data_IF_458368900827
#
_entry.id   IF_458368900827
#
_cell.length_a   1.000
_cell.length_b   1.000
_cell.length_c   1.000
_cell.angle_alpha   90.00
_cell.angle_beta   90.00
_cell.angle_gamma   90.00
#
_symmetry.space_group_name_H-M   'P 1'
#
loop_
_entity.id
_entity.type
_entity.pdbx_description
1 polymer ?
#
# COMPACT_ATOMS: atom_id res chain seq x y z
N UNK A 1 38.52 -38.88 -26.79
CA UNK A 1 37.26 -38.50 -26.91
C UNK A 1 36.17 -38.63 -25.54
N UNK A 2 36.61 -37.96 -24.44
CA UNK A 2 36.13 -37.88 -23.18
C UNK A 2 35.40 -36.73 -22.67
N UNK A 3 35.27 -35.64 -23.33
CA UNK A 3 34.50 -34.37 -23.23
C UNK A 3 33.29 -34.58 -23.17
N UNK A 4 32.52 -34.95 -24.44
CA UNK A 4 31.08 -35.15 -24.53
C UNK A 4 30.01 -36.08 -23.58
N UNK A 5 30.92 -37.13 -23.18
CA UNK A 5 29.54 -38.19 -22.24
C UNK A 5 28.54 -37.61 -21.83
N UNK A 6 29.05 -36.46 -21.00
CA UNK A 6 27.47 -35.68 -19.98
C UNK A 6 26.75 -34.93 -21.06
N UNK A 7 26.42 -35.18 -21.70
CA UNK A 7 25.79 -34.58 -23.15
C UNK A 7 24.33 -35.73 -23.58
N UNK A 8 24.70 -37.14 -23.02
CA UNK A 8 23.53 -38.36 -23.55
C UNK A 8 23.53 -38.99 -22.32
N UNK A 9 23.77 -37.83 -20.93
CA UNK A 9 23.02 -38.38 -19.63
C UNK A 9 21.29 -37.50 -19.70
N UNK A 10 20.58 -38.53 -18.97
CA UNK A 10 19.15 -37.69 -18.69
C UNK A 10 19.02 -36.18 -18.06
N UNK A 11 18.86 -35.19 -18.23
CA UNK A 11 18.88 -34.05 -17.23
C UNK A 11 17.44 -33.69 -16.37
N UNK A 12 17.78 -34.28 -15.21
CA UNK A 12 16.70 -33.76 -14.00
C UNK A 12 17.19 -32.49 -13.56
N UNK A 13 16.44 -31.37 -13.92
CA UNK A 13 16.22 -30.26 -12.82
C UNK A 13 16.26 -30.49 -11.66
N UNK A 14 17.40 -29.43 -10.94
CA UNK A 14 16.80 -29.53 -9.15
C UNK A 14 15.52 -29.28 -9.13
N UNK A 15 14.60 -28.81 -9.57
CA UNK A 15 13.49 -29.07 -9.32
C UNK A 15 12.96 -30.39 -9.72
N UNK A 16 12.61 -31.28 -9.94
CA UNK A 16 12.70 -32.79 -10.86
C UNK A 16 13.28 -33.45 -9.49
N UNK A 17 14.38 -33.43 -9.43
CA UNK A 17 15.33 -34.27 -8.17
C UNK A 17 14.33 -33.44 -6.49
N UNK A 18 14.04 -32.65 -6.74
CA UNK A 18 13.37 -31.79 -4.92
C UNK A 18 11.89 -33.08 -5.23
N UNK A 19 11.48 -32.65 -6.28
CA UNK A 19 9.65 -33.65 -6.51
C UNK A 19 9.96 -34.98 -6.01
N UNK A 20 11.00 -35.57 -6.74
CA UNK A 20 10.97 -36.48 -6.22
C UNK A 20 11.72 -37.59 -4.70
N UNK A 21 12.36 -36.50 -3.89
CA UNK A 21 13.17 -36.63 -3.10
C UNK A 21 12.04 -36.23 -1.58
N UNK A 22 12.24 -37.25 -1.10
CA UNK A 22 11.49 -37.35 0.46
C UNK A 22 11.98 -35.65 1.23
N UNK A 23 12.67 -34.59 0.55
CA UNK A 23 12.95 -33.23 0.66
C UNK A 23 12.06 -32.65 0.38
N UNK A 24 11.23 -32.95 -0.32
CA UNK A 24 10.44 -31.65 -1.34
C UNK A 24 9.28 -31.58 -0.72
N UNK A 25 8.34 -32.40 -0.02
CA UNK A 25 7.30 -31.96 1.09
C UNK A 25 7.73 -31.18 2.24
N UNK A 26 9.87 -31.42 2.58
CA UNK A 26 10.02 -30.36 4.10
C UNK A 26 10.14 -29.09 3.25
N UNK A 27 11.01 -28.90 2.06
CA UNK A 27 11.22 -27.80 1.45
C UNK A 27 9.22 -26.71 0.91
N UNK A 28 8.75 -27.29 1.04
CA UNK A 28 6.91 -26.76 0.92
C UNK A 28 6.79 -26.70 1.94
N UNK A 29 7.16 -27.41 3.09
CA UNK A 29 6.64 -26.68 4.46
C UNK A 29 7.15 -25.72 4.98
N UNK A 30 8.72 -25.47 4.98
CA UNK A 30 9.52 -24.77 5.36
C UNK A 30 9.18 -23.30 4.67
N UNK A 31 8.81 -23.19 3.00
CA UNK A 31 8.03 -21.85 2.16
C UNK A 31 6.94 -21.78 3.09
N UNK A 32 6.04 -22.74 3.08
CA UNK A 32 4.56 -22.00 3.57
C UNK A 32 4.81 -21.65 4.88
N UNK A 33 5.57 -21.61 5.79
CA UNK A 33 5.64 -21.75 7.36
C UNK A 33 6.32 -19.78 6.60
N UNK A 34 7.51 -19.80 5.57
CA UNK A 34 7.79 -18.24 5.67
C UNK A 34 6.90 -17.47 5.13
N UNK A 35 6.05 -17.93 3.93
CA UNK A 35 5.07 -17.06 3.78
C UNK A 35 3.95 -16.69 5.39
N UNK A 36 3.41 -17.26 5.81
CA UNK A 36 2.76 -16.94 7.07
C UNK A 36 3.54 -16.02 8.14
N UNK A 37 4.34 -16.67 7.56
CA UNK A 37 5.75 -15.42 9.23
C UNK A 37 5.60 -14.01 8.08
N UNK A 38 5.90 -13.74 7.26
CA UNK A 38 5.74 -12.71 6.03
C UNK A 38 4.61 -12.23 6.42
N UNK A 39 3.55 -12.78 5.99
CA UNK A 39 1.84 -12.14 6.22
C UNK A 39 1.80 -11.84 7.68
N UNK A 40 2.53 -12.27 8.78
CA UNK A 40 2.21 -11.91 10.18
C UNK A 40 2.90 -10.52 10.26
N UNK A 41 4.25 -10.63 9.80
CA UNK A 41 5.13 -9.54 10.05
C UNK A 41 4.10 -7.64 9.03
N UNK A 42 3.50 -8.30 7.96
CA UNK A 42 2.87 -7.16 6.98
C UNK A 42 1.87 -6.84 8.28
N UNK A 43 0.58 -8.24 8.92
CA UNK A 43 -0.08 -7.32 9.58
C UNK A 43 -0.26 -6.34 10.68
N UNK A 44 1.17 -6.93 11.25
CA UNK A 44 1.47 -6.52 12.36
C UNK A 44 1.88 -5.09 12.54
N UNK A 45 2.72 -5.03 11.63
CA UNK A 45 3.33 -3.58 11.09
C UNK A 45 1.97 -2.80 10.75
N UNK A 46 0.94 -3.63 10.35
CA UNK A 46 -0.22 -2.23 10.01
C UNK A 46 -0.98 -2.37 11.27
N UNK A 47 -0.83 -2.62 12.13
CA UNK A 47 -2.05 -2.85 13.35
C UNK A 47 -1.07 -2.10 14.42
N UNK A 48 -0.14 -2.55 14.79
CA UNK A 48 0.76 -1.83 15.60
C UNK A 48 1.31 -0.35 14.94
N UNK A 49 1.17 0.23 13.76
CA UNK A 49 1.93 1.19 13.41
C UNK A 49 3.48 0.92 13.81
N UNK A 50 3.99 0.10 13.48
CA UNK A 50 5.26 -0.05 13.28
C UNK A 50 5.94 0.51 12.69
N UNK A 51 7.24 1.59 12.69
CA UNK A 51 7.86 1.70 11.57
C UNK A 51 9.01 1.11 10.85
N UNK A 52 8.53 -0.79 11.05
CA UNK A 52 9.31 -1.57 10.54
C UNK A 52 9.21 -1.79 9.06
N UNK A 53 10.73 -2.05 8.54
CA UNK A 53 10.71 -1.83 7.07
C UNK A 53 9.87 -3.47 6.65
N UNK A 54 9.01 -3.41 5.96
CA UNK A 54 7.62 -4.91 5.62
C UNK A 54 8.68 -4.71 3.76
N UNK A 55 9.46 -4.05 3.46
CA UNK A 55 9.16 -4.19 1.79
C UNK A 55 9.83 -5.14 1.43
N UNK A 56 10.37 -6.09 1.60
CA UNK A 56 10.97 -7.59 1.61
C UNK A 56 9.71 -8.40 1.79
N UNK A 57 9.01 -8.53 2.83
CA UNK A 57 7.98 -9.50 3.03
C UNK A 57 6.87 -9.18 2.17
N UNK A 58 6.41 -7.64 2.01
CA UNK A 58 5.27 -7.73 0.61
C UNK A 58 6.02 -8.37 -0.45
N UNK A 59 6.94 -8.14 -0.91
CA UNK A 59 8.19 -8.80 -2.17
C UNK A 59 7.38 -10.02 -1.99
N UNK A 60 8.15 -10.99 -1.21
CA UNK A 60 8.30 -12.46 -0.83
C UNK A 60 6.66 -12.63 -0.86
N UNK A 61 5.59 -12.29 -0.30
CA UNK A 61 3.99 -12.17 -0.59
C UNK A 61 3.87 -12.38 -1.85
N UNK A 62 4.30 -11.03 -2.59
CA UNK A 62 3.48 -11.27 -4.35
C UNK A 62 4.17 -12.06 -5.14
N UNK A 63 5.31 -12.72 -4.78
CA UNK A 63 5.65 -13.69 -5.51
C UNK A 63 5.72 -15.48 -5.21
N UNK A 64 4.81 -15.17 -3.85
CA UNK A 64 4.54 -17.24 -3.42
C UNK A 64 2.90 -17.19 -4.19
N UNK A 65 2.84 -18.44 -4.20
CA UNK A 65 1.22 -18.93 -4.58
C UNK A 65 -0.05 -18.30 -3.99
N UNK A 66 0.34 -17.87 -2.69
CA UNK A 66 -0.94 -17.40 -2.09
C UNK A 66 -1.10 -15.86 -2.68
N UNK A 67 0.05 -15.39 -3.46
CA UNK A 67 0.25 -13.93 -3.91
C UNK A 67 -0.63 -12.80 -3.38
N UNK A 68 -1.13 -11.89 -4.00
CA UNK A 68 -1.67 -10.72 -3.34
C UNK A 68 -3.54 -11.53 -2.65
N UNK A 69 -4.01 -12.32 -2.65
CA UNK A 69 -5.25 -12.43 -2.40
C UNK A 69 -5.06 -13.22 -0.96
N UNK A 70 -4.17 -13.35 -0.04
CA UNK A 70 -3.65 -13.46 0.89
C UNK A 70 -3.69 -12.37 1.73
N UNK A 71 -3.06 -11.15 1.30
CA UNK A 71 -3.44 -9.91 1.51
C UNK A 71 -4.49 -9.15 1.64
N UNK A 72 -5.66 -9.24 0.77
CA UNK A 72 -6.71 -8.75 0.21
C UNK A 72 -7.40 -9.32 1.65
N UNK A 73 -7.57 -11.12 1.88
CA UNK A 73 -7.99 -11.53 2.96
C UNK A 73 -7.75 -10.96 4.03
N UNK A 74 -6.29 -10.89 4.88
CA UNK A 74 -5.96 -9.98 6.06
C UNK A 74 -6.21 -9.11 5.68
N UNK A 75 -6.81 -7.63 4.95
CA UNK A 75 -7.07 -6.19 4.98
C UNK A 75 -8.75 -6.47 5.34
N UNK A 76 -9.37 -7.59 4.46
CA UNK A 76 -10.90 -7.42 4.59
C UNK A 76 -11.03 -7.81 6.88
N UNK A 77 -10.35 -8.83 7.31
CA UNK A 77 -10.44 -8.99 8.18
C UNK A 77 -10.17 -8.19 9.31
N UNK A 78 -8.52 -7.04 9.75
CA UNK A 78 -8.49 -6.51 10.10
C UNK A 78 -9.26 -5.11 9.67
N UNK A 79 -9.84 -4.53 8.97
CA UNK A 79 -10.59 -3.40 8.23
C UNK A 79 -11.33 -2.94 9.46
N UNK A 80 -12.31 -3.69 10.15
CA UNK A 80 -13.34 -3.01 11.37
C UNK A 80 -12.54 -2.52 12.23
N UNK A 81 -11.14 -3.22 12.82
CA UNK A 81 -10.10 -2.81 13.93
C UNK A 81 -9.59 -1.71 13.63
N UNK A 82 -9.37 -0.81 12.26
CA UNK A 82 -7.73 -0.04 11.67
C UNK A 82 -8.63 1.39 12.14
N UNK A 83 -7.77 1.94 12.11
CA UNK A 83 -7.93 3.91 12.18
C UNK A 83 -7.99 4.07 10.80
N UNK A 84 -8.48 5.68 10.05
CA UNK A 84 -8.25 5.93 9.14
C UNK A 84 -6.79 5.92 8.69
N UNK A 85 -5.39 6.07 9.83
CA UNK A 85 -4.12 6.15 9.43
C UNK A 85 -3.49 4.73 9.08
N UNK A 86 -3.96 3.69 9.54
CA UNK A 86 -3.47 2.36 9.46
C UNK A 86 -4.11 1.73 8.27
N UNK A 87 -5.32 2.45 8.17
CA UNK A 87 -6.44 1.84 7.03
C UNK A 87 -6.02 2.60 5.67
N UNK A 88 -5.14 3.68 5.35
CA UNK A 88 -4.32 4.11 4.22
C UNK A 88 -3.04 3.65 3.91
N UNK A 89 -2.15 3.14 5.47
CA UNK A 89 -0.85 2.56 5.06
C UNK A 89 -1.40 0.73 4.46
N UNK A 90 -2.78 0.10 5.11
CA UNK A 90 -2.24 -1.21 4.60
C UNK A 90 -3.49 -0.93 3.22
N UNK A 91 -3.67 -0.36 2.64
CA UNK A 91 -3.78 0.28 0.92
C UNK A 91 -2.98 0.24 0.56
N UNK A 92 -2.00 1.17 0.98
CA UNK A 92 -0.76 0.87 0.04
C UNK A 92 0.26 -0.03 -0.16
N UNK A 93 -0.12 -0.83 1.18
CA UNK A 93 0.70 -2.11 1.19
C UNK A 93 0.53 -3.21 0.06
N UNK A 94 -1.08 -3.00 -0.04
CA UNK A 94 -1.96 -4.09 -0.71
C UNK A 94 -1.31 -3.26 -2.26
N UNK A 95 -1.31 -2.26 -2.18
CA UNK A 95 -1.54 -1.69 -3.94
C UNK A 95 0.27 -1.81 -4.68
N UNK A 96 1.15 -2.02 -3.25
CA UNK A 96 2.49 -2.57 -3.71
C UNK A 96 2.84 -3.70 -3.59
N UNK A 97 2.00 -4.95 -3.02
CA UNK A 97 2.05 -6.00 -3.11
C UNK A 97 0.90 -6.43 -4.95
N UNK A 98 0.05 -5.98 -5.25
CA UNK A 98 -0.71 -6.30 -6.46
C UNK A 98 0.42 -5.85 -7.68
N UNK A 99 1.31 -3.94 -7.63
CA UNK A 99 2.02 -3.96 -8.47
C UNK A 99 3.17 -4.82 -8.44
N UNK A 100 3.73 -5.87 -7.42
CA UNK A 100 4.62 -6.74 -7.67
C UNK A 100 4.29 -7.81 -8.17
N UNK A 101 2.87 -8.28 -8.11
CA UNK A 101 2.77 -9.88 -8.63
C UNK A 101 2.42 -9.53 -9.74
N UNK A 102 2.34 -8.13 -10.36
CA UNK A 102 2.52 -8.02 -11.81
C UNK A 102 4.16 -8.05 -12.70
N UNK A 103 5.24 -8.07 -11.65
CA UNK A 103 6.59 -8.78 -12.20
C UNK A 103 6.92 -7.54 -13.23
N UNK A 104 6.83 -6.67 -12.85
CA UNK A 104 7.09 -5.75 -13.94
C UNK A 104 6.28 -5.32 -15.54
N UNK A 105 5.51 -6.08 -15.38
CA UNK A 105 4.08 -5.99 -16.81
C UNK A 105 3.07 -5.55 -16.00
N UNK A 106 2.34 -4.98 -16.84
CA UNK A 106 1.09 -3.97 -16.88
C UNK A 106 1.27 -2.27 -16.65
N UNK A 107 2.36 -2.13 -17.18
CA UNK A 107 2.34 -0.61 -17.78
C UNK A 107 2.92 0.25 -16.43
N UNK A 108 2.74 1.38 -16.39
CA UNK A 108 2.33 2.95 -15.39
C UNK A 108 1.75 2.41 -14.32
N UNK A 109 2.22 2.15 -12.99
CA UNK A 109 1.27 2.46 -11.72
C UNK A 109 0.86 3.83 -11.64
N UNK A 110 1.52 5.17 -11.75
CA UNK A 110 0.73 6.04 -11.94
C UNK A 110 -0.21 6.27 -12.93
N UNK A 111 -1.65 7.00 -12.89
CA UNK A 111 -2.35 7.41 -13.74
C UNK A 111 -3.96 7.26 -12.98
N UNK A 112 -5.09 8.02 -13.65
CA UNK A 112 -6.44 8.36 -13.28
C UNK A 112 -6.95 7.40 -12.64
N UNK A 113 -7.55 6.79 -11.34
CA UNK A 113 -8.41 5.55 -11.17
C UNK A 113 -9.84 6.06 -11.18
N UNK A 114 -10.24 6.18 -12.30
CA UNK A 114 -11.85 6.12 -12.87
C UNK A 114 -12.38 5.07 -13.34
N UNK A 115 -11.81 3.78 -13.12
CA UNK A 115 -13.04 2.74 -13.67
C UNK A 115 -14.30 3.25 -12.77
N UNK A 116 -15.74 3.03 -13.01
CA UNK A 116 -16.91 3.14 -12.28
C UNK A 116 -16.70 1.44 -11.61
N UNK A 117 -16.88 0.99 -11.53
CA UNK A 117 -16.61 -0.89 -10.81
C UNK A 117 -15.65 -0.88 -10.12
N UNK A 118 -15.14 0.30 -9.32
CA UNK A 118 -14.45 0.60 -7.97
C UNK A 118 -15.42 2.03 -7.32
N UNK A 119 -16.33 2.62 -8.15
CA UNK A 119 -16.68 4.05 -7.34
C UNK A 119 -17.74 3.84 -6.32
N UNK A 120 -18.06 3.05 -6.27
CA UNK A 120 -19.07 2.80 -4.46
C UNK A 120 -17.53 2.59 -3.86
N UNK A 121 -16.49 1.93 -3.37
CA UNK A 121 -15.75 1.97 -2.62
C UNK A 121 -14.89 3.59 -2.12
N UNK A 122 -14.87 4.31 -3.13
CA UNK A 122 -14.35 5.61 -3.40
C UNK A 122 -15.69 6.68 -2.55
N UNK A 123 -16.97 6.37 -2.86
CA UNK A 123 -18.20 6.83 -2.15
C UNK A 123 -18.32 6.81 -0.83
N UNK A 124 -17.43 5.56 -0.11
CA UNK A 124 -17.88 4.95 1.07
C UNK A 124 -16.57 5.57 1.83
N UNK A 125 -15.52 6.35 1.05
CA UNK A 125 -14.63 6.77 1.45
C UNK A 125 -14.45 8.54 1.38
N UNK A 126 -15.15 9.21 0.84
CA UNK A 126 -15.39 10.36 0.53
C UNK A 126 -16.81 10.84 1.38
N UNK A 127 -17.64 10.57 1.58
CA UNK A 127 -19.09 10.55 1.36
C UNK A 127 -19.49 10.03 3.05
N UNK A 128 -19.39 8.47 3.22
CA UNK A 128 -19.69 8.04 4.27
C UNK A 128 -18.33 8.03 5.47
N UNK A 129 -17.56 8.25 5.21
CA UNK A 129 -16.09 8.19 6.17
C UNK A 129 -16.20 6.53 6.68
N UNK A 130 -16.42 5.93 6.10
CA UNK A 130 -16.60 4.55 6.44
C UNK A 130 -15.61 3.84 5.49
N UNK A 131 -14.35 3.63 6.12
CA UNK A 131 -12.94 3.00 5.85
C UNK A 131 -13.04 1.65 5.34
N UNK A 132 -13.64 0.76 6.41
CA UNK A 132 -13.80 -0.65 6.24
C UNK A 132 -14.56 -1.13 5.38
N UNK A 133 -15.82 -0.79 5.02
CA UNK A 133 -16.51 -0.91 4.15
C UNK A 133 -15.98 -0.61 2.44
N UNK A 134 -15.20 0.49 2.80
CA UNK A 134 -14.47 0.26 1.33
C UNK A 134 -13.51 -0.38 1.24
N UNK A 135 -12.75 -0.68 2.35
CA UNK A 135 -11.45 -1.47 1.98
C UNK A 135 -12.32 -3.21 1.33
N UNK A 136 -13.36 -3.58 2.08
CA UNK A 136 -14.14 -4.80 1.34
C UNK A 136 -14.57 -4.55 0.22
N UNK A 137 -15.14 -3.29 -0.02
CA UNK A 137 -15.47 -3.28 -1.96
C UNK A 137 -14.29 -3.09 -2.54
N UNK A 138 -13.12 -1.98 -2.35
CA UNK A 138 -12.07 -3.09 -3.34
C UNK A 138 -11.31 -4.17 -3.18
N UNK A 139 -11.77 -4.83 -2.34
CA UNK A 139 -11.22 -6.09 -2.04
C UNK A 139 -12.00 -7.26 -3.31
N UNK A 140 -13.24 -7.16 -3.14
CA UNK A 140 -14.40 -7.60 -4.00
C UNK A 140 -14.34 -7.34 -5.37
N UNK A 141 -14.05 -5.85 -5.63
CA UNK A 141 -13.61 -5.49 -7.31
C UNK A 141 -12.14 -6.12 -7.37
N UNK A 142 -11.04 -6.19 -6.67
CA UNK A 142 -9.82 -6.76 -7.04
C UNK A 142 -9.69 -8.16 -7.57
N UNK A 143 -10.78 -8.50 -6.29
CA UNK A 143 -10.24 -10.48 -6.84
C UNK A 143 -11.15 -10.44 -8.23
N UNK A 144 -11.50 -9.99 -8.73
CA UNK A 144 -12.29 -10.32 -10.28
C UNK A 144 -10.81 -9.57 -11.28
N UNK A 145 -9.87 -9.06 -10.95
CA UNK A 145 -9.06 -8.48 -11.33
C UNK A 145 -7.64 -9.12 -11.14
N UNK A 146 -7.40 -10.22 -10.75
CA UNK A 146 -6.12 -10.93 -10.49
C UNK A 146 -5.66 -11.73 -11.87
N UNK A 147 -6.50 -11.48 -12.66
CA UNK A 147 -5.89 -12.67 -13.86
C UNK A 147 -5.18 -12.63 -14.68
N UNK A 148 -4.73 -11.14 -15.04
CA UNK A 148 -3.66 -10.04 -15.59
C UNK A 148 -2.78 -9.46 -14.74
N UNK A 149 -1.61 -9.66 -15.37
CA UNK A 149 -0.35 -8.41 -15.07
C UNK A 149 -0.99 -7.09 -15.66
N UNK A 150 -1.30 -6.57 -16.39
CA UNK A 150 -2.36 -5.17 -16.64
C UNK A 150 -3.69 -4.82 -15.44
N UNK A 151 -4.45 -5.60 -14.91
CA UNK A 151 -5.47 -5.68 -14.20
C UNK A 151 -4.97 -5.37 -13.15
N UNK A 152 -3.40 -6.23 -12.80
CA UNK A 152 -2.77 -6.23 -11.33
C UNK A 152 -2.64 -4.90 -11.24
N UNK A 153 -1.53 -4.53 -12.14
CA UNK A 153 -1.20 -2.92 -12.14
C UNK A 153 -2.24 -2.13 -11.56
N UNK A 154 -2.89 -2.04 -13.08
CA UNK A 154 -4.83 -0.91 -12.64
C UNK A 154 -5.37 -0.98 -11.31
N UNK A 155 -5.45 -2.08 -10.66
CA UNK A 155 -6.26 -2.34 -9.38
C UNK A 155 -5.19 -2.18 -7.86
N UNK A 156 -3.68 -1.94 -8.48
CA UNK A 156 -2.89 -1.57 -7.56
C UNK A 156 -2.56 -0.04 -7.31
N UNK A 157 -3.15 0.80 -8.88
CA UNK A 157 -3.61 2.18 -8.49
C UNK A 157 -4.61 2.27 -8.25
N UNK A 158 -5.61 1.64 -7.67
CA UNK A 158 -7.00 2.22 -6.96
C UNK A 158 -6.99 1.92 -5.83
N UNK A 159 -5.85 0.91 -5.48
CA UNK A 159 -5.89 0.93 -4.09
C UNK A 159 -4.85 2.11 -3.45
N UNK A 160 -3.72 2.15 -4.22
CA UNK A 160 -2.73 3.93 -4.18
C UNK A 160 -3.95 5.15 -3.96
N UNK A 161 -4.28 4.79 -4.77
CA UNK A 161 -5.13 6.12 -5.10
C UNK A 161 -6.31 6.48 -3.47
N UNK A 162 -6.96 4.73 -3.38
CA UNK A 162 -8.13 5.38 -2.04
C UNK A 162 -7.44 5.30 -1.14
N UNK A 163 -5.73 5.02 -0.67
CA UNK A 163 -4.77 4.99 0.21
C UNK A 163 -4.74 6.77 0.75
N UNK A 164 -4.03 7.34 -0.95
CA UNK A 164 -3.89 9.00 -0.95
C UNK A 164 -5.29 9.68 -0.93
N UNK A 165 -6.18 9.10 -1.12
CA UNK A 165 -8.00 9.84 -0.71
C UNK A 165 -8.25 10.04 0.82
N UNK A 166 -7.97 8.55 1.90
CA UNK A 166 -7.87 8.21 2.98
C UNK A 166 -6.90 9.53 3.64
N UNK A 167 -5.60 9.29 3.42
CA UNK A 167 -5.18 10.77 3.53
C UNK A 167 -5.27 11.80 3.57
N UNK A 168 -5.78 12.45 2.47
CA UNK A 168 -6.32 13.67 2.06
C UNK A 168 -7.26 14.05 3.06
N UNK A 169 -8.56 12.84 3.06
CA UNK A 169 -9.22 13.14 4.21
C UNK A 169 -8.73 13.03 6.20
N UNK A 170 -7.79 12.38 6.57
CA UNK A 170 -7.10 12.68 7.45
C UNK A 170 -6.01 14.29 7.85
N UNK A 171 -5.21 15.13 6.36
CA UNK A 171 -4.79 16.28 6.61
C UNK A 171 -5.60 17.28 6.78
N UNK A 172 -7.13 17.44 5.99
CA UNK A 172 -8.24 18.26 6.32
C UNK A 172 -8.70 18.06 7.74
N UNK A 173 -8.42 16.98 8.44
CA UNK A 173 -8.77 17.49 10.07
C UNK A 173 -7.86 18.15 10.49
N UNK A 174 -6.68 18.95 10.02
CA UNK A 174 -6.04 19.90 10.34
C UNK A 174 -6.45 21.36 10.28
N UNK A 175 -7.52 21.67 9.75
CA UNK A 175 -8.54 22.59 10.09
C UNK A 175 -9.22 22.82 11.67
N UNK A 176 -9.17 21.72 12.46
CA UNK A 176 -9.79 22.07 13.71
C UNK A 176 -8.79 22.94 14.62
N UNK A 177 -7.44 22.93 13.78
CA UNK A 177 -6.27 23.24 15.15
C UNK A 177 -6.11 24.59 14.10
N UNK A 178 -6.21 25.11 13.27
CA UNK A 178 -6.25 26.49 12.61
C UNK A 178 -6.85 27.00 13.21
N UNK A 179 -6.05 28.13 14.51
CA UNK A 179 -7.13 29.26 15.28
C UNK A 179 -6.58 30.33 14.89
N UNK A 180 -7.27 31.16 14.55
CA UNK A 180 -7.45 32.74 14.13
C UNK A 180 -6.89 33.46 15.59
N UNK A 181 -6.02 33.92 15.62
CA UNK A 181 -5.46 34.40 17.24
C UNK A 181 -6.72 36.31 17.62
N UNK A 182 -7.29 36.11 16.68
CA UNK A 182 -7.99 37.97 16.52
C UNK A 182 -9.32 37.52 15.80
N UNK A 183 -10.37 38.25 16.22
CA UNK A 183 -11.55 38.23 15.57
C UNK A 183 -10.97 39.78 14.79
N UNK A 184 -10.70 39.69 13.66
CA UNK A 184 -10.66 40.71 12.71
C UNK A 184 -11.99 41.42 12.49
N UNK A 185 -11.99 42.67 12.08
CA UNK A 185 -13.40 42.86 11.56
C UNK A 185 -12.89 42.43 9.93
N UNK A 186 -14.13 42.06 9.23
CA UNK A 186 -14.23 41.35 7.87
C UNK A 186 -13.65 42.83 7.01
N UNK A 187 -12.77 42.54 5.55
CA UNK A 187 -13.01 43.61 4.89
C UNK A 187 -14.19 43.91 4.36
N UNK A 188 -14.80 45.58 4.18
CA UNK A 188 -15.73 45.80 3.63
C UNK A 188 -15.49 45.36 2.29
N UNK A 189 -16.76 45.07 1.26
CA UNK A 189 -16.89 44.70 -0.26
C UNK A 189 -16.27 45.80 -0.60
N UNK A 190 -14.97 45.93 -1.84
CA UNK A 190 -14.47 46.61 -2.27
C UNK A 190 -12.97 47.00 -2.01
N UNK A 191 -12.88 47.02 -0.85
CA UNK A 191 -11.82 47.15 0.04
C UNK A 191 -10.24 46.14 -0.85
N UNK A 192 -8.96 46.33 -0.70
CA UNK A 192 -7.91 46.01 -1.00
C UNK A 192 -7.25 45.95 0.15
N UNK A 193 -7.34 44.34 0.12
CA UNK A 193 -5.97 43.81 1.80
C UNK A 193 -5.00 43.11 0.98
N UNK A 194 -3.34 43.87 1.37
CA UNK A 194 -2.65 43.48 0.58
C UNK A 194 -2.06 42.19 2.03
N UNK A 195 -1.73 41.00 2.00
CA UNK A 195 -0.70 40.34 2.51
C UNK A 195 0.17 40.27 2.25
N UNK A 196 1.74 40.29 3.67
CA UNK A 196 2.85 39.89 3.37
C UNK A 196 2.89 38.49 4.10
N UNK A 197 3.75 37.30 3.63
CA UNK A 197 4.62 36.74 4.34
C UNK A 197 5.77 35.94 3.83
N UNK A 198 6.58 35.84 4.91
CA UNK A 198 8.09 35.50 4.14
C UNK A 198 7.90 33.72 3.73
N UNK A 199 8.63 33.78 2.62
CA UNK A 199 9.09 32.44 2.11
C UNK A 199 9.55 31.43 3.28
N UNK A 200 9.36 30.08 3.25
CA UNK A 200 10.17 29.24 4.03
C UNK A 200 11.02 28.52 3.54
N UNK A 201 12.27 28.49 3.63
CA UNK A 201 13.72 27.63 3.26
C UNK A 201 13.78 26.09 4.08
N UNK A 202 13.39 25.19 3.83
CA UNK A 202 14.08 24.06 4.37
C UNK A 202 15.22 23.51 4.97
N UNK A 203 16.05 24.38 6.51
CA UNK A 203 17.39 23.45 6.25
C UNK A 203 17.45 22.10 6.97
N UNK A 204 16.69 21.09 7.00
CA UNK A 204 16.75 19.70 7.74
C UNK A 204 15.35 19.28 7.57
N UNK A 205 15.05 18.09 7.92
CA UNK A 205 14.02 17.65 7.77
C UNK A 205 12.61 17.87 6.92
N UNK A 206 13.21 18.46 6.02
CA UNK A 206 12.03 18.47 4.85
C UNK A 206 11.62 16.81 4.58
N UNK A 207 10.55 16.96 4.01
CA UNK A 207 9.03 16.24 3.82
C UNK A 207 9.08 15.30 5.08
N UNK A 208 9.67 15.38 6.73
CA UNK A 208 8.98 14.52 7.49
C UNK A 208 8.08 15.39 8.01
N UNK A 209 7.82 16.94 7.81
CA UNK A 209 5.74 17.39 7.94
C UNK A 209 4.78 16.62 7.13
N UNK A 210 5.17 15.85 6.03
CA UNK A 210 4.27 15.38 4.61
C UNK A 210 3.44 14.35 5.16
N UNK A 211 2.73 14.27 4.94
CA UNK A 211 1.79 12.93 5.02
C UNK A 211 2.17 11.63 3.66
N UNK A 212 2.82 10.81 4.76
CA UNK A 212 1.96 9.90 5.25
C UNK A 212 2.94 10.10 6.94
N UNK A 213 4.68 10.29 6.40
CA UNK A 213 4.91 10.79 7.36
C UNK A 213 5.56 11.24 8.58
N UNK A 214 4.23 11.85 8.41
CA UNK A 214 3.94 12.80 9.30
C UNK A 214 3.02 12.54 10.68
N UNK A 215 1.95 11.38 10.00
CA UNK A 215 1.35 10.85 10.90
C UNK A 215 1.19 9.30 11.41
N UNK A 216 2.20 9.25 10.61
CA UNK A 216 3.17 7.68 11.38
C UNK A 216 3.65 7.66 12.53
N UNK A 217 5.04 8.59 11.95
CA UNK A 217 6.08 8.92 12.81
C UNK A 217 6.47 10.15 13.47
N UNK A 218 5.38 10.94 13.42
CA UNK A 218 5.65 12.52 13.21
C UNK A 218 6.43 12.87 12.44
N UNK A 219 6.72 14.17 12.67
CA UNK A 219 7.75 15.17 11.26
C UNK A 219 8.05 16.31 12.31
N UNK A 220 9.40 16.75 11.80
CA UNK A 220 9.90 17.65 12.57
C UNK A 220 10.70 18.57 11.57
N UNK A 221 10.78 19.57 11.03
CA UNK A 221 11.50 20.41 10.55
C UNK A 221 11.69 21.54 10.55
N UNK A 222 13.51 22.14 10.09
CA UNK A 222 14.10 23.04 10.61
C UNK A 222 14.55 23.87 9.63
N UNK A 223 13.43 24.93 9.68
CA UNK A 223 13.36 26.00 9.22
C UNK A 223 13.79 27.13 9.26
N UNK A 224 13.85 28.30 8.29
CA UNK A 224 13.80 29.73 8.58
C UNK A 224 13.21 30.73 7.46
#
# INVERSE_FOLDING_TARGET
EFGHQWRKWERASLAELLQQSLAGPQVQRVRHISDRIDQQLVVRAILQGDCACVHNSVHRIATSPAGPGALLQQLRQMAPSLTSQSMARALALVAECLARSAQGQGGLRSGPALNPEWAAAYECITDQKDCARAAELLADVCEGWMDSPDRLMRAARHFEGAAARITSLNVRTAKAYAHTTRPAEQPQFGEWITVEAPARIDMAGGWTDTPPISYEAGGVVVNA
#
